data_IF_127956167487
#
_entry.id   IF_127956167487
#
_cell.length_a   1.000
_cell.length_b   1.000
_cell.length_c   1.000
_cell.angle_alpha   90.00
_cell.angle_beta   90.00
_cell.angle_gamma   90.00
#
_symmetry.space_group_name_H-M   'P 1'
#
loop_
_entity.id
_entity.type
_entity.pdbx_description
1 polymer ?
#
# COMPACT_ATOMS: atom_id res chain seq x y z
N UNK A 1 -24.57 11.31 -13.08
CA UNK A 1 -24.32 10.62 -12.36
C UNK A 1 -24.09 9.71 -13.81
N UNK A 2 -22.70 8.79 -13.70
CA UNK A 2 -23.08 8.62 -14.97
C UNK A 2 -22.62 6.81 -14.79
N UNK A 3 -22.92 5.32 -14.92
CA UNK A 3 -23.11 4.21 -14.56
C UNK A 3 -21.81 3.78 -14.66
N UNK A 4 -21.03 3.24 -13.37
CA UNK A 4 -19.74 2.37 -13.60
C UNK A 4 -20.43 0.69 -13.96
N UNK A 5 -20.24 1.01 -15.30
CA UNK A 5 -20.06 -0.45 -16.50
C UNK A 5 -19.03 -1.02 -16.35
N UNK A 6 -18.26 -2.35 -16.72
CA UNK A 6 -17.88 -3.69 -16.61
C UNK A 6 -16.37 -3.00 -17.79
N UNK A 7 -15.71 -1.66 -17.27
CA UNK A 7 -14.64 -1.22 -18.05
C UNK A 7 -13.98 -0.11 -17.36
N UNK A 8 -13.85 -0.01 -15.99
CA UNK A 8 -13.39 0.57 -14.98
C UNK A 8 -12.05 -0.07 -14.40
N UNK A 9 -11.16 -0.36 -15.89
CA UNK A 9 -10.11 -0.42 -15.85
C UNK A 9 -9.25 1.05 -14.60
N UNK A 10 -8.69 0.79 -13.96
CA UNK A 10 -8.03 1.44 -12.60
C UNK A 10 -7.27 2.20 -13.57
N UNK A 11 -6.77 3.84 -13.79
CA UNK A 11 -5.55 3.95 -14.34
C UNK A 11 -4.52 3.45 -13.73
N UNK A 12 -3.85 2.57 -14.48
CA UNK A 12 -2.79 1.65 -14.16
C UNK A 12 -1.72 3.40 -13.52
N UNK A 13 -1.74 3.43 -12.47
CA UNK A 13 -1.09 5.04 -12.42
C UNK A 13 0.46 4.73 -12.47
N UNK A 14 1.07 6.04 -13.61
CA UNK A 14 2.46 5.81 -13.32
C UNK A 14 2.49 6.19 -11.44
N UNK A 15 3.93 5.74 -11.64
CA UNK A 15 3.95 5.27 -10.04
C UNK A 15 3.97 6.31 -9.24
N UNK A 16 2.61 6.34 -8.33
CA UNK A 16 2.83 7.10 -6.94
C UNK A 16 4.02 6.94 -5.42
N UNK A 17 3.72 7.83 -4.63
CA UNK A 17 4.51 7.59 -3.42
C UNK A 17 3.90 6.09 -2.54
N UNK A 18 2.60 5.84 -2.90
CA UNK A 18 2.25 4.94 -2.47
C UNK A 18 2.79 3.61 -3.25
N UNK A 19 3.11 3.33 -4.34
CA UNK A 19 3.94 2.21 -5.35
C UNK A 19 4.99 1.94 -5.12
N UNK A 20 5.96 3.13 -5.01
CA UNK A 20 7.38 3.04 -4.26
C UNK A 20 7.11 2.94 -2.86
N UNK A 21 6.37 3.18 -1.82
CA UNK A 21 6.29 2.16 -0.83
C UNK A 21 5.93 1.35 -0.74
N UNK A 22 5.06 0.64 -1.38
CA UNK A 22 4.72 -0.64 -1.58
C UNK A 22 5.60 -1.38 -2.76
N UNK A 23 6.27 -1.00 -3.43
CA UNK A 23 7.31 -1.68 -3.84
C UNK A 23 8.70 -1.65 -2.48
N UNK A 24 9.23 -1.04 -1.67
CA UNK A 24 10.00 -0.97 -0.92
C UNK A 24 9.69 -1.83 0.30
N UNK A 25 8.18 -1.70 0.67
CA UNK A 25 8.14 -2.67 1.42
C UNK A 25 8.50 -4.26 0.73
N UNK A 26 7.44 -4.74 -0.13
CA UNK A 26 8.22 -5.96 -0.96
C UNK A 26 9.50 -6.54 -1.30
N UNK A 27 10.04 -5.29 -1.33
CA UNK A 27 11.75 -5.88 -1.32
C UNK A 27 12.43 -6.33 -0.01
N UNK A 28 12.19 -5.50 0.80
CA UNK A 28 12.54 -5.96 2.52
C UNK A 28 11.92 -6.83 2.62
N UNK A 29 10.44 -7.07 2.04
CA UNK A 29 10.01 -8.69 2.25
C UNK A 29 10.36 -10.08 1.52
N UNK A 30 11.74 -9.67 0.84
CA UNK A 30 12.15 -10.48 -0.14
C UNK A 30 11.50 -11.08 -1.12
N UNK A 31 10.34 -10.14 -1.83
CA UNK A 31 9.47 -10.22 -2.88
C UNK A 31 9.25 -8.99 -4.02
N UNK A 32 10.13 -9.35 -4.61
CA UNK A 32 10.76 -7.93 -5.51
C UNK A 32 9.66 -8.07 -6.62
N UNK A 33 9.00 -9.30 -7.30
CA UNK A 33 8.16 -9.55 -8.43
C UNK A 33 6.85 -8.93 -7.52
N UNK A 34 6.29 -8.45 -7.26
CA UNK A 34 5.16 -7.51 -7.06
C UNK A 34 3.80 -8.54 -7.83
N UNK A 35 2.92 -9.26 -6.76
CA UNK A 35 1.96 -9.58 -7.45
C UNK A 35 1.07 -9.02 -8.08
N UNK A 36 0.06 -9.50 -9.22
CA UNK A 36 -0.68 -8.40 -9.41
C UNK A 36 -1.46 -7.08 -8.37
N UNK A 37 -0.67 -6.26 -8.27
CA UNK A 37 -0.98 -5.00 -7.70
C UNK A 37 -1.98 -4.37 -7.65
N UNK A 38 -3.36 -4.37 -6.85
CA UNK A 38 -4.68 -3.39 -7.53
C UNK A 38 -4.58 -2.36 -6.65
N UNK A 39 -4.53 -1.54 -7.90
CA UNK A 39 -4.70 0.58 -7.42
C UNK A 39 -5.97 0.39 -7.41
N UNK A 40 -6.55 1.12 -6.26
CA UNK A 40 -7.91 1.73 -6.50
C UNK A 40 -7.41 3.39 -5.82
N UNK A 41 -8.25 3.99 -6.55
CA UNK A 41 -8.09 5.75 -6.75
C UNK A 41 -9.59 6.36 -6.36
N UNK A 42 -9.47 7.15 -5.19
CA UNK A 42 -10.82 7.89 -5.08
C UNK A 42 -10.62 9.48 -5.00
N UNK A 43 -11.36 10.14 -5.45
CA UNK A 43 -11.62 11.75 -5.04
C UNK A 43 -11.74 12.16 -3.90
N UNK A 44 -10.74 13.13 -3.71
CA UNK A 44 -10.95 13.75 -2.56
C UNK A 44 -12.12 14.97 -2.63
N UNK A 45 -13.02 15.63 -1.02
CA UNK A 45 -13.90 16.28 -1.50
C UNK A 45 -13.20 17.30 -1.22
N UNK A 46 -11.71 17.83 -0.83
CA UNK A 46 -11.85 18.96 -0.59
C UNK A 46 -10.49 19.42 -2.02
N UNK A 47 -10.79 18.74 -2.92
CA UNK A 47 -9.65 18.78 -4.25
C UNK A 47 -8.85 17.46 -4.24
N UNK A 48 -7.86 16.94 -5.20
CA UNK A 48 -6.70 16.14 -4.62
C UNK A 48 -7.18 14.34 -5.09
N UNK A 49 -6.84 13.36 -4.96
CA UNK A 49 -6.97 12.04 -4.76
C UNK A 49 -6.19 11.15 -3.78
N UNK A 50 -6.47 10.04 -3.30
CA UNK A 50 -6.36 9.58 -2.18
C UNK A 50 -6.31 8.32 -3.35
N UNK A 51 -4.86 7.52 -3.24
CA UNK A 51 -4.65 6.47 -3.71
C UNK A 51 -4.48 5.43 -2.98
N UNK A 52 -4.50 4.29 -3.06
CA UNK A 52 -4.02 2.65 -2.25
C UNK A 52 -3.62 2.01 -3.60
N UNK A 53 -2.66 1.10 -3.20
CA UNK A 53 -2.38 0.15 -3.97
C UNK A 53 -2.19 -0.91 -2.52
N UNK A 54 -2.57 -2.16 -3.06
CA UNK A 54 -2.45 -3.61 -2.76
C UNK A 54 -2.41 -4.39 -2.90
N UNK A 55 -1.37 -5.35 -2.54
CA UNK A 55 -1.09 -6.48 -2.54
C UNK A 55 -1.39 -7.47 -1.71
N UNK A 56 -1.68 -9.01 -2.09
CA UNK A 56 -1.60 -10.20 -1.46
C UNK A 56 -0.17 -11.00 -1.42
N UNK A 57 -0.11 -11.19 -0.28
CA UNK A 57 1.45 -11.82 -0.10
C UNK A 57 0.92 -13.69 0.21
N UNK A 58 1.44 -14.51 -0.89
CA UNK A 58 1.56 -15.12 -0.83
C UNK A 58 2.83 -16.35 -1.48
N UNK A 59 3.52 -16.68 -0.58
CA UNK A 59 2.94 -17.28 1.01
C UNK A 59 3.38 -15.98 1.87
N UNK A 60 2.66 -15.85 3.32
CA UNK A 60 3.17 -14.79 4.04
C UNK A 60 3.87 -15.44 4.37
N UNK A 61 5.12 -14.07 4.72
CA UNK A 61 6.40 -13.98 5.61
C UNK A 61 6.23 -14.63 7.07
N UNK A 62 6.77 -15.44 7.46
CA UNK A 62 6.62 -15.93 8.86
C UNK A 62 6.93 -14.75 9.83
N UNK A 63 7.67 -13.46 9.66
CA UNK A 63 8.06 -12.39 10.62
C UNK A 63 7.95 -10.85 9.62
N UNK A 64 7.08 -10.72 9.13
CA UNK A 64 7.30 -9.67 7.82
C UNK A 64 7.25 -8.59 8.94
N UNK A 65 7.06 -8.02 10.13
CA UNK A 65 6.86 -7.02 11.24
C UNK A 65 8.74 -6.48 11.18
N UNK A 66 9.88 -7.79 11.39
CA UNK A 66 10.95 -7.49 11.43
C UNK A 66 11.73 -7.32 10.25
N UNK A 67 10.71 -7.37 9.10
CA UNK A 67 11.72 -6.85 7.71
C UNK A 67 11.14 -5.66 7.59
N UNK A 68 9.93 -5.45 7.72
CA UNK A 68 8.82 -3.83 7.17
C UNK A 68 9.65 -3.15 8.64
N UNK A 69 10.46 -3.48 9.44
CA UNK A 69 10.78 -2.55 10.19
C UNK A 69 12.40 -1.77 10.24
N UNK A 70 13.04 -2.43 9.24
CA UNK A 70 13.96 -1.62 8.61
C UNK A 70 13.95 -0.25 7.16
N UNK A 71 12.58 -0.94 6.79
CA UNK A 71 11.80 0.11 5.79
C UNK A 71 10.86 1.01 6.68
N UNK A 72 10.60 0.54 7.77
CA UNK A 72 10.06 1.84 8.49
C UNK A 72 10.33 3.31 8.98
N UNK A 73 11.58 2.82 9.06
CA UNK A 73 12.87 4.10 9.41
C UNK A 73 12.11 4.53 10.66
N UNK A 74 11.55 3.95 12.08
CA UNK A 74 11.09 4.16 13.38
C UNK A 74 9.85 4.85 13.38
N UNK A 75 8.86 5.20 11.69
CA UNK A 75 7.72 5.66 11.74
C UNK A 75 6.44 5.11 11.57
N UNK A 76 6.59 3.86 12.55
CA UNK A 76 6.14 2.45 13.01
C UNK A 76 4.45 3.43 13.65
N UNK A 77 3.28 3.16 12.81
CA UNK A 77 2.11 3.43 13.48
C UNK A 77 1.14 2.58 14.54
N UNK A 78 1.47 1.56 13.89
CA UNK A 78 1.03 -0.01 14.55
C UNK A 78 1.78 -1.05 14.97
N UNK A 79 2.48 -2.07 15.65
CA UNK A 79 2.86 -2.93 15.57
C UNK A 79 2.28 -4.32 16.29
N UNK A 80 1.12 -4.78 16.26
CA UNK A 80 0.81 -5.92 16.78
C UNK A 80 0.42 -6.79 15.82
N UNK A 81 0.10 -8.35 16.44
CA UNK A 81 0.53 -9.73 15.96
C UNK A 81 -0.08 -9.70 14.68
N UNK A 82 -1.44 -9.38 14.49
CA UNK A 82 -2.75 -9.29 13.31
C UNK A 82 -2.58 -7.79 12.23
N UNK A 83 -1.37 -7.20 12.52
CA UNK A 83 -1.39 -5.73 11.88
C UNK A 83 -0.02 -5.14 11.97
N UNK A 84 0.75 -4.72 10.94
CA UNK A 84 1.76 -3.98 11.01
C UNK A 84 1.61 -2.88 10.15
N UNK A 85 1.69 -1.73 10.67
CA UNK A 85 1.75 -0.26 9.82
C UNK A 85 3.11 0.86 10.21
N UNK A 86 3.38 1.52 9.41
CA UNK A 86 4.05 2.54 9.57
C UNK A 86 4.06 3.36 8.41
N UNK A 87 4.35 5.04 8.80
CA UNK A 87 4.56 5.83 7.60
C UNK A 87 5.98 6.03 6.67
N UNK A 88 6.10 6.05 5.45
CA UNK A 88 7.22 6.40 4.82
C UNK A 88 6.67 7.16 3.74
N UNK A 89 7.21 8.72 4.36
CA UNK A 89 6.68 9.95 3.33
C UNK A 89 5.38 10.54 3.64
N UNK A 90 4.98 9.94 2.62
CA UNK A 90 3.44 10.70 2.59
C UNK A 90 2.53 9.52 2.36
N UNK A 91 3.17 8.29 1.91
CA UNK A 91 2.57 6.79 2.31
C UNK A 91 2.11 6.46 3.58
N UNK A 92 0.66 5.75 4.08
CA UNK A 92 1.10 4.79 4.86
C UNK A 92 1.06 3.30 4.64
N UNK A 93 1.45 2.52 4.81
CA UNK A 93 1.79 1.12 4.65
C UNK A 93 1.35 0.18 5.52
N UNK A 94 0.30 -0.70 5.40
CA UNK A 94 -0.36 -1.62 6.30
C UNK A 94 -0.14 -2.72 5.95
N UNK A 95 0.10 -3.85 6.65
CA UNK A 95 0.21 -5.46 6.50
C UNK A 95 -0.70 -5.84 7.43
N UNK A 96 -1.64 -6.58 6.70
CA UNK A 96 -2.67 -7.61 7.49
C UNK A 96 -2.93 -8.90 7.65
N UNK A 97 -2.87 -9.72 8.17
CA UNK A 97 -2.81 -11.28 7.54
C UNK A 97 -2.40 -11.85 6.26
N UNK A 98 -1.65 -11.01 5.72
CA UNK A 98 -0.75 -10.92 4.34
C UNK A 98 -1.27 -9.94 3.60
N UNK A 99 -2.47 -9.26 3.51
CA UNK A 99 -2.76 -8.35 2.42
C UNK A 99 -1.70 -7.13 3.44
N UNK A 100 -0.84 -6.99 2.22
CA UNK A 100 0.12 -5.69 2.23
C UNK A 100 -0.73 -4.37 1.28
N UNK A 101 -0.98 -3.44 2.05
CA UNK A 101 -1.42 -1.96 1.68
C UNK A 101 -0.71 -0.56 1.68
N UNK A 102 -0.28 0.05 0.48
CA UNK A 102 0.00 1.86 0.51
C UNK A 102 -1.14 2.74 0.53
N UNK A 103 -1.17 3.50 1.00
CA UNK A 103 -2.40 4.18 0.71
C UNK A 103 -1.57 5.72 1.06
N UNK A 104 -2.05 6.85 0.21
CA UNK A 104 -1.66 8.31 0.20
C UNK A 104 -3.14 8.83 0.34
N UNK A 105 -3.52 9.83 1.60
CA UNK A 105 -4.30 10.18 1.78
C UNK A 105 -4.71 11.64 1.25
N UNK A 106 -5.97 12.12 0.87
CA UNK A 106 -6.27 13.43 0.70
C UNK A 106 -5.69 14.85 1.11
N UNK A 107 -4.72 14.98 0.38
CA UNK A 107 -3.94 16.44 0.69
C UNK A 107 -4.91 17.51 1.02
N UNK A 108 -5.29 17.48 2.26
CA UNK A 108 -6.03 18.64 2.61
C UNK A 108 -5.07 19.53 2.95
#
# INVERSE_FOLDING_TARGET
MPPVGDGYRPPAGQGGPEADALAAALRALGNPAAPASQAVAAPCPGGGSARTTRVTLDPVPADPARALAAVAAGAVLLDVPEVYAYRQGAATVALTGGELTATTGCAG
#
